data_IF_041386158449
#
_entry.id   IF_041386158449
#
_cell.length_a   1.000
_cell.length_b   1.000
_cell.length_c   1.000
_cell.angle_alpha   90.00
_cell.angle_beta   90.00
_cell.angle_gamma   90.00
#
_symmetry.space_group_name_H-M   'P 1'
#
loop_
_entity.id
_entity.type
_entity.pdbx_description
1 polymer ?
#
# COMPACT_ATOMS: atom_id res chain seq x y z
N UNK A 1 -5.88 -20.59 -26.98
CA UNK A 1 -6.71 -19.34 -27.13
C UNK A 1 -7.69 -19.27 -26.08
N UNK A 2 -7.53 -20.05 -25.06
CA UNK A 2 -8.62 -20.05 -23.93
C UNK A 2 -8.33 -18.54 -22.65
N UNK A 3 -7.50 -17.81 -22.99
CA UNK A 3 -6.48 -17.24 -21.32
C UNK A 3 -6.99 -15.78 -21.37
N UNK A 4 -7.93 -15.37 -22.83
CA UNK A 4 -8.74 -14.02 -22.89
C UNK A 4 -10.05 -13.88 -22.45
N UNK A 5 -10.59 -15.12 -22.27
CA UNK A 5 -11.87 -14.98 -21.96
C UNK A 5 -12.36 -15.13 -19.94
N UNK A 6 -11.36 -15.15 -19.89
CA UNK A 6 -11.67 -15.22 -18.24
C UNK A 6 -11.01 -14.33 -17.84
N UNK A 7 -10.15 -13.06 -17.90
CA UNK A 7 -9.88 -11.79 -17.74
C UNK A 7 -11.01 -11.06 -17.95
N UNK A 8 -11.97 -11.04 -18.93
CA UNK A 8 -13.36 -10.40 -19.59
C UNK A 8 -13.98 -11.09 -18.55
N UNK A 9 -14.30 -11.90 -18.14
CA UNK A 9 -15.17 -12.24 -17.21
C UNK A 9 -14.96 -11.54 -15.41
N UNK A 10 -13.75 -11.79 -15.49
CA UNK A 10 -13.69 -10.66 -13.87
C UNK A 10 -13.50 -9.61 -14.12
N UNK A 11 -13.46 -8.98 -15.77
CA UNK A 11 -13.84 -7.50 -15.48
C UNK A 11 -15.11 -7.10 -15.62
N UNK A 12 -16.22 -7.73 -16.13
CA UNK A 12 -17.43 -7.83 -15.92
C UNK A 12 -17.95 -8.16 -14.51
N UNK A 13 -17.61 -8.83 -13.96
CA UNK A 13 -18.26 -9.31 -12.33
C UNK A 13 -18.02 -8.09 -11.85
N UNK A 14 -16.39 -7.16 -11.71
CA UNK A 14 -16.14 -5.57 -10.68
C UNK A 14 -17.13 -4.90 -10.92
N UNK A 15 -17.19 -4.99 -12.30
CA UNK A 15 -18.47 -3.86 -12.87
C UNK A 15 -19.72 -4.00 -12.75
N UNK A 16 -20.51 -5.28 -12.26
CA UNK A 16 -21.22 -5.64 -11.96
C UNK A 16 -21.74 -4.84 -10.14
N UNK A 17 -20.85 -5.40 -9.66
CA UNK A 17 -21.02 -5.26 -7.71
C UNK A 17 -21.22 -4.06 -7.54
N UNK A 18 -20.72 -2.51 -8.33
CA UNK A 18 -21.09 -1.10 -8.56
C UNK A 18 -22.64 -1.02 -8.49
N UNK A 19 -23.17 -1.40 -9.44
CA UNK A 19 -24.90 -1.18 -9.49
C UNK A 19 -25.74 -1.38 -8.65
N UNK A 20 -25.88 -2.48 -7.69
CA UNK A 20 -27.07 -2.89 -7.13
C UNK A 20 -26.94 -2.59 -5.89
N UNK A 21 -26.16 -1.54 -4.96
CA UNK A 21 -26.23 -1.44 -3.58
C UNK A 21 -27.31 0.29 -3.19
N UNK A 22 -28.59 0.00 -3.30
CA UNK A 22 -29.34 1.33 -2.87
C UNK A 22 -29.42 1.58 -1.16
N UNK A 23 -28.58 2.06 -0.46
CA UNK A 23 -28.57 2.42 0.83
C UNK A 23 -27.01 3.27 0.67
N UNK A 24 -27.20 4.67 0.92
CA UNK A 24 -25.89 5.63 1.05
C UNK A 24 -25.35 5.68 2.21
N UNK A 25 -24.42 4.05 2.74
CA UNK A 25 -23.85 4.71 3.72
C UNK A 25 -22.38 3.98 2.81
N UNK A 26 -21.95 4.97 2.67
CA UNK A 26 -20.54 5.14 1.42
C UNK A 26 -19.42 4.23 1.84
N UNK A 27 -19.36 2.98 1.38
CA UNK A 27 -17.87 2.48 1.19
C UNK A 27 -16.86 3.25 0.68
N UNK A 28 -15.50 3.53 1.27
CA UNK A 28 -14.44 4.57 0.49
C UNK A 28 -13.47 4.03 0.31
N UNK A 29 -12.86 3.70 -1.00
CA UNK A 29 -11.19 3.67 -1.10
C UNK A 29 -10.61 4.98 -1.17
N UNK A 30 -9.63 4.27 -0.44
CA UNK A 30 -8.77 5.64 -0.18
C UNK A 30 -6.96 5.59 -0.27
N UNK A 31 -6.33 5.91 -0.45
CA UNK A 31 -4.59 4.99 -0.45
C UNK A 31 -3.93 6.31 -0.83
N UNK A 32 -2.70 7.01 -0.39
CA UNK A 32 -1.75 7.70 -0.45
C UNK A 32 -0.66 6.51 -1.07
N UNK A 33 0.27 8.01 -1.87
CA UNK A 33 1.09 7.61 -2.81
C UNK A 33 2.72 8.31 -2.35
N UNK A 34 3.07 8.19 -1.92
CA UNK A 34 4.60 8.74 -1.20
C UNK A 34 5.85 7.87 -1.76
N UNK A 35 6.18 8.67 -3.12
CA UNK A 35 7.53 8.20 -3.89
C UNK A 35 8.51 9.52 -4.18
N UNK A 36 9.47 9.09 -4.28
CA UNK A 36 10.45 9.79 -5.63
C UNK A 36 12.06 9.68 -4.91
N UNK A 37 12.96 10.43 -5.75
CA UNK A 37 14.08 10.12 -6.20
C UNK A 37 14.87 10.41 -4.73
N UNK A 38 15.70 9.35 -4.83
CA UNK A 38 16.37 9.47 -3.22
C UNK A 38 17.90 9.38 -4.18
N UNK A 39 18.69 9.91 -2.95
CA UNK A 39 20.30 10.17 -3.76
C UNK A 39 20.90 9.77 -2.28
N UNK A 40 21.39 8.60 -2.01
CA UNK A 40 22.76 8.00 -0.83
C UNK A 40 23.74 7.83 -1.07
N UNK A 41 24.49 8.57 -0.22
CA UNK A 41 25.73 8.72 0.11
C UNK A 41 26.37 8.25 0.81
N UNK A 42 27.30 7.10 0.99
CA UNK A 42 27.67 6.79 2.22
C UNK A 42 29.25 6.39 2.25
N UNK A 43 30.10 7.14 2.85
CA UNK A 43 31.43 7.02 3.43
C UNK A 43 31.59 6.02 4.41
N UNK A 44 32.39 4.87 4.28
CA UNK A 44 32.75 3.86 5.21
C UNK A 44 34.08 4.27 5.58
N UNK A 45 35.02 4.63 6.86
CA UNK A 45 36.84 4.49 6.41
C UNK A 45 36.72 3.30 7.47
N UNK A 46 37.96 2.91 7.89
CA UNK A 46 38.26 1.82 8.41
C UNK A 46 39.64 0.98 8.60
N UNK A 47 40.14 0.21 9.20
CA UNK A 47 41.43 -0.47 9.17
C UNK A 47 40.72 -1.64 9.54
N UNK A 48 41.36 -2.67 8.63
CA UNK A 48 41.41 -4.22 8.65
C UNK A 48 42.78 -4.53 8.59
N UNK A 49 43.49 -5.27 9.72
CA UNK A 49 44.75 -5.90 10.04
C UNK A 49 45.75 -4.75 9.64
N UNK A 50 45.60 -3.49 10.50
CA UNK A 50 46.44 -2.23 10.28
C UNK A 50 46.97 -2.13 8.67
N UNK A 51 46.02 -1.92 7.77
CA UNK A 51 45.89 -1.20 6.73
C UNK A 51 44.23 -0.54 6.67
N UNK A 52 44.62 0.96 6.36
CA UNK A 52 43.68 1.74 6.66
C UNK A 52 42.93 1.39 4.97
N UNK A 53 41.37 1.19 5.47
CA UNK A 53 40.79 1.35 3.88
C UNK A 53 39.78 2.78 4.25
N UNK A 54 38.89 2.76 2.59
CA UNK A 54 37.74 3.59 2.68
C UNK A 54 36.87 3.17 1.77
N UNK A 55 35.68 3.20 1.97
CA UNK A 55 34.58 2.99 0.65
C UNK A 55 33.58 3.96 0.88
N UNK A 56 33.58 4.45 -0.52
CA UNK A 56 32.38 5.49 -1.13
C UNK A 56 31.23 4.23 -1.59
N UNK A 57 30.21 4.92 -1.32
CA UNK A 57 28.95 4.13 -2.02
C UNK A 57 27.75 4.98 -2.45
N UNK A 58 27.73 5.16 -3.79
CA UNK A 58 26.50 5.94 -4.03
C UNK A 58 25.34 4.81 -4.78
N UNK A 59 24.05 5.47 -4.38
CA UNK A 59 23.15 5.10 -4.73
C UNK A 59 21.91 5.53 -4.60
N UNK A 60 21.25 5.59 -6.33
CA UNK A 60 20.08 6.53 -6.60
C UNK A 60 19.23 5.46 -7.00
N UNK A 61 17.88 5.98 -6.55
CA UNK A 61 17.18 4.99 -6.39
C UNK A 61 15.26 5.46 -6.23
N UNK A 62 14.64 5.29 -6.27
CA UNK A 62 13.27 5.62 -6.06
C UNK A 62 13.10 4.59 -4.56
N UNK A 63 12.62 5.53 -3.09
CA UNK A 63 12.21 5.29 -2.36
C UNK A 63 11.12 6.29 -1.87
N UNK A 64 10.03 5.70 -0.62
CA UNK A 64 9.03 6.28 0.25
C UNK A 64 9.69 7.39 1.22
N UNK A 65 9.74 8.81 0.81
CA UNK A 65 10.40 9.70 1.81
C UNK A 65 10.13 9.77 2.96
N UNK A 66 8.71 9.99 3.32
CA UNK A 66 8.26 10.00 4.93
C UNK A 66 7.36 8.91 5.15
N UNK A 67 6.37 8.36 4.43
CA UNK A 67 5.01 7.54 4.80
C UNK A 67 5.24 6.50 3.81
N UNK A 68 4.53 5.25 4.49
CA UNK A 68 4.78 4.11 3.34
C UNK A 68 3.29 4.27 2.55
N UNK A 69 3.25 3.87 1.13
CA UNK A 69 2.38 4.18 0.19
C UNK A 69 1.61 2.98 0.84
N UNK A 70 -0.38 3.25 1.07
CA UNK A 70 -0.93 2.36 0.96
C UNK A 70 -2.13 2.41 0.05
N UNK A 71 -2.95 1.66 -0.06
CA UNK A 71 -4.25 1.08 -0.08
C UNK A 71 -5.11 1.07 0.76
N UNK A 72 -6.48 1.47 1.02
CA UNK A 72 -7.64 0.99 2.16
C UNK A 72 -9.16 1.11 1.55
N UNK A 73 -9.81 0.17 2.49
CA UNK A 73 -11.06 0.36 2.04
C UNK A 73 -11.75 0.87 3.89
N UNK A 74 -12.49 1.47 3.57
CA UNK A 74 -13.34 2.39 4.61
C UNK A 74 -14.69 2.03 4.69
N UNK A 75 -15.10 1.73 5.66
CA UNK A 75 -16.82 1.84 5.82
C UNK A 75 -17.30 2.35 7.04
N UNK A 76 -18.64 3.02 6.81
CA UNK A 76 -19.39 2.95 8.42
C UNK A 76 -20.87 3.12 8.23
N UNK A 77 -21.30 2.24 9.28
CA UNK A 77 -22.86 1.81 9.32
C UNK A 77 -23.00 3.05 10.92
N UNK A 78 -24.19 3.76 10.73
CA UNK A 78 -24.81 4.03 11.56
C UNK A 78 -25.58 3.38 12.85
N UNK A 79 -25.66 2.95 13.86
CA UNK A 79 -26.14 2.90 14.44
C UNK A 79 -27.71 3.62 15.19
N UNK A 80 -27.38 4.74 14.86
CA UNK A 80 -28.69 5.60 15.67
C UNK A 80 -27.99 6.66 16.69
N UNK A 81 -28.79 7.77 17.20
CA UNK A 81 -28.26 8.14 18.38
C UNK A 81 -26.66 8.95 18.28
N UNK A 82 -26.33 9.32 17.39
CA UNK A 82 -25.00 9.66 16.98
C UNK A 82 -23.96 8.36 17.01
N UNK A 83 -23.94 7.04 17.85
CA UNK A 83 -22.90 6.33 16.73
C UNK A 83 -23.22 5.77 15.63
N UNK A 84 -21.96 5.18 15.51
CA UNK A 84 -21.85 4.45 13.98
C UNK A 84 -21.00 2.85 14.28
N UNK A 85 -20.91 2.04 13.37
CA UNK A 85 -19.49 1.18 14.05
C UNK A 85 -19.05 1.29 12.40
N UNK A 86 -17.66 1.82 12.58
CA UNK A 86 -16.65 1.23 11.24
C UNK A 86 -15.89 0.47 11.49
N UNK A 87 -15.15 0.19 10.02
CA UNK A 87 -14.37 -0.83 9.50
C UNK A 87 -13.43 -0.28 8.70
N UNK A 88 -11.88 -0.32 9.11
CA UNK A 88 -10.66 0.04 7.95
C UNK A 88 -9.98 -0.95 7.75
N UNK A 89 -9.58 -0.52 6.38
CA UNK A 89 -8.73 -2.22 5.99
C UNK A 89 -7.63 -1.41 5.28
N UNK A 90 -6.40 -1.56 6.22
CA UNK A 90 -5.49 -0.99 4.63
C UNK A 90 -4.41 -1.99 4.24
N UNK A 91 -4.00 -1.84 3.17
CA UNK A 91 -2.48 -2.43 2.63
C UNK A 91 -1.79 -1.73 2.31
N UNK A 92 -0.30 -2.20 2.78
CA UNK A 92 1.18 -1.50 2.12
C UNK A 92 1.47 -1.67 0.74
N UNK A 93 1.60 -0.67 0.65
CA UNK A 93 2.29 -0.85 -1.00
C UNK A 93 3.85 -1.01 -1.31
N UNK A 94 4.19 -2.32 -1.01
CA UNK A 94 5.66 -2.46 -1.20
C UNK A 94 6.77 -1.67 -1.74
N UNK A 95 7.95 -1.99 -1.76
CA UNK A 95 8.84 -1.40 -2.35
C UNK A 95 9.02 -0.77 -3.97
N UNK A 96 9.05 0.59 -4.29
CA UNK A 96 9.06 0.48 -6.20
C UNK A 96 10.72 0.20 -6.37
N UNK A 97 10.95 -0.99 -6.62
CA UNK A 97 12.14 -1.22 -7.53
C UNK A 97 11.98 -0.94 -8.90
N UNK A 98 13.07 -0.59 -9.29
CA UNK A 98 13.60 -0.57 -11.17
C UNK A 98 12.76 -1.79 -11.72
N UNK A 99 12.33 -2.77 -11.22
CA UNK A 99 12.21 -3.96 -11.26
C UNK A 99 10.40 -4.23 -11.63
N UNK A 100 10.02 -2.73 -10.73
CA UNK A 100 8.22 -2.69 -10.43
C UNK A 100 8.45 -2.73 -8.97
N UNK A 101 6.86 -2.79 -8.59
CA UNK A 101 6.57 -2.87 -7.17
C UNK A 101 6.99 -4.68 -6.43
N UNK A 102 7.38 -4.34 -5.35
CA UNK A 102 7.84 -5.57 -4.69
C UNK A 102 7.15 -5.07 -3.73
N UNK A 103 5.72 -6.39 -3.52
CA UNK A 103 4.81 -6.35 -2.40
C UNK A 103 6.10 -6.43 -1.20
N UNK A 104 5.16 -5.96 -0.07
CA UNK A 104 5.47 -6.59 1.45
C UNK A 104 4.75 -8.01 1.12
N UNK A 105 5.79 -9.06 1.27
CA UNK A 105 4.66 -10.57 1.83
C UNK A 105 4.21 -10.41 3.12
N UNK A 106 3.05 -11.21 3.26
CA UNK A 106 2.64 -11.74 4.60
C UNK A 106 1.23 -11.98 4.89
N UNK A 107 0.17 -10.88 4.75
CA UNK A 107 -1.14 -10.49 4.93
C UNK A 107 -1.68 -10.20 3.75
N UNK A 108 -3.23 -10.29 3.57
CA UNK A 108 -4.31 -9.40 2.75
C UNK A 108 -4.05 -8.01 3.02
N UNK A 109 -4.26 -7.51 4.42
CA UNK A 109 -4.11 -6.37 4.61
C UNK A 109 -3.20 -5.65 5.57
N UNK A 110 -2.31 -4.96 5.99
CA UNK A 110 -1.23 -5.08 7.39
C UNK A 110 -2.21 -3.72 8.53
N UNK A 111 -3.08 -3.47 7.62
CA UNK A 111 -3.96 -3.20 8.74
C UNK A 111 -5.46 -3.51 8.97
N UNK A 112 -5.94 -3.98 9.87
CA UNK A 112 -7.78 -3.93 9.93
C UNK A 112 -8.05 -3.44 11.37
N UNK A 113 -8.96 -2.59 11.36
CA UNK A 113 -9.54 -2.27 12.30
C UNK A 113 -11.27 -2.17 12.14
N UNK A 114 -11.81 -2.50 13.56
CA UNK A 114 -13.15 -2.88 13.49
C UNK A 114 -13.59 -1.99 14.70
N UNK A 115 -14.54 -0.81 14.97
CA UNK A 115 -14.62 -0.11 15.92
C UNK A 115 -16.17 0.61 16.33
N UNK A 116 -16.34 0.98 17.20
CA UNK A 116 -18.13 1.70 17.75
C UNK A 116 -17.68 3.08 18.19
N UNK A 117 -17.96 4.03 17.82
CA UNK A 117 -17.72 5.06 18.05
C UNK A 117 -18.88 6.50 17.49
N UNK A 118 -19.15 7.70 17.90
CA UNK A 118 -19.95 8.49 17.81
C UNK A 118 -19.34 10.12 17.75
#
# INVERSE_FOLDING_TARGET
MKQHSQKLLTLLLVTSLVTAMPSAHAIKLYGQFDQGLSYQHQSRQGQVNGIPFSTNQHSIGVQSFKDQSYVGIYAEEPLGKGNKVFIQLEHELGDFTPSGLSPKGGEVFDKAVIGIGG
#
